data_IF_337635641071
#
_entry.id   IF_337635641071
#
_cell.length_a   1.000
_cell.length_b   1.000
_cell.length_c   1.000
_cell.angle_alpha   90.00
_cell.angle_beta   90.00
_cell.angle_gamma   90.00
#
_symmetry.space_group_name_H-M   'P 1'
#
loop_
_entity.id
_entity.type
_entity.pdbx_description
1 polymer ?
#
# COMPACT_ATOMS: atom_id res chain seq x y z
N UNK A 1 18.57 9.84 14.96
CA UNK A 1 18.08 8.46 13.24
C UNK A 1 16.77 8.14 14.15
N UNK A 2 15.53 7.88 13.28
CA UNK A 2 13.80 7.65 14.04
C UNK A 2 13.73 6.18 13.94
N UNK A 3 13.38 5.42 14.55
CA UNK A 3 12.68 4.37 14.57
C UNK A 3 11.37 4.81 13.43
N UNK A 4 10.76 5.98 13.58
CA UNK A 4 9.78 6.39 12.81
C UNK A 4 10.46 5.87 10.99
N UNK A 5 11.58 6.14 10.86
CA UNK A 5 12.61 6.28 9.13
C UNK A 5 12.41 4.73 8.91
N UNK A 6 12.49 3.52 9.87
CA UNK A 6 12.33 2.26 9.43
C UNK A 6 10.74 1.67 9.29
N UNK A 7 9.68 2.30 9.66
CA UNK A 7 8.59 2.28 9.81
C UNK A 7 8.28 2.81 7.91
N UNK A 8 9.01 3.76 7.52
CA UNK A 8 8.79 3.84 6.31
C UNK A 8 9.22 3.27 5.24
N UNK A 9 10.54 2.96 5.62
CA UNK A 9 11.34 2.18 4.30
C UNK A 9 10.29 0.83 4.55
N UNK A 10 10.07 -0.14 5.37
CA UNK A 10 8.73 -0.91 5.34
C UNK A 10 7.59 -1.11 4.50
N UNK A 11 7.09 0.63 4.33
CA UNK A 11 5.75 0.36 3.71
C UNK A 11 6.51 0.89 2.34
N UNK A 12 7.52 1.44 1.92
CA UNK A 12 7.69 1.65 0.43
C UNK A 12 8.12 0.39 -1.05
N UNK A 13 8.43 -0.59 0.27
CA UNK A 13 8.41 -1.94 -0.69
C UNK A 13 7.78 -2.94 0.39
N UNK A 14 7.39 -3.18 1.26
CA UNK A 14 6.16 -3.99 1.99
C UNK A 14 4.92 -4.40 1.69
N UNK A 15 4.42 -3.01 0.86
CA UNK A 15 3.22 -2.51 0.63
C UNK A 15 3.08 -4.04 -0.58
N UNK A 16 4.25 -4.57 -1.12
CA UNK A 16 3.83 -5.51 -2.68
C UNK A 16 3.28 -6.56 -1.75
N UNK A 17 3.73 -7.38 -0.40
CA UNK A 17 3.14 -8.61 0.33
C UNK A 17 1.59 -8.60 0.16
N UNK A 18 1.09 -7.32 0.99
CA UNK A 18 -0.11 -7.50 1.11
C UNK A 18 -0.81 -6.87 -0.47
N UNK A 19 -0.69 -6.26 -1.16
CA UNK A 19 -1.69 -6.33 -2.24
C UNK A 19 -1.30 -7.69 -2.85
N UNK A 20 -0.35 -8.57 -3.20
CA UNK A 20 -0.37 -9.44 -3.39
C UNK A 20 -1.24 -10.80 -2.49
N UNK A 21 -1.11 -10.45 -1.25
CA UNK A 21 -2.27 -11.45 -0.48
C UNK A 21 -3.85 -11.39 -0.82
N UNK A 22 -3.75 -10.25 -0.82
CA UNK A 22 -5.25 -9.78 -1.55
C UNK A 22 -5.77 -10.39 -3.31
N UNK A 23 -5.25 -10.11 -3.51
CA UNK A 23 -4.90 -10.50 -5.03
C UNK A 23 -5.10 -12.33 -5.03
N UNK A 24 -4.58 -12.63 -4.19
CA UNK A 24 -4.45 -14.26 -4.42
C UNK A 24 -5.75 -14.74 -3.42
N UNK A 25 -6.61 -13.82 -2.37
CA UNK A 25 -7.98 -14.59 -2.01
C UNK A 25 -8.41 -14.51 -3.01
N UNK A 26 -8.77 -13.61 -3.82
CA UNK A 26 -9.81 -13.61 -4.98
C UNK A 26 -9.26 -14.72 -6.05
N UNK A 27 -8.06 -14.62 -6.67
CA UNK A 27 -7.42 -15.17 -7.81
C UNK A 27 -7.47 -16.68 -7.76
N UNK A 28 -7.00 -17.42 -6.17
CA UNK A 28 -6.97 -18.51 -6.04
C UNK A 28 -8.30 -19.40 -6.01
N UNK A 29 -9.36 -18.69 -6.03
CA UNK A 29 -10.52 -19.50 -6.44
C UNK A 29 -10.69 -19.69 -7.84
N UNK A 30 -10.55 -18.92 -8.94
CA UNK A 30 -10.25 -18.49 -10.37
C UNK A 30 -9.68 -20.49 -10.89
N UNK A 31 -8.66 -20.10 -9.81
CA UNK A 31 -7.61 -21.12 -10.48
C UNK A 31 -7.64 -22.49 -9.88
N UNK A 32 -8.64 -22.54 -8.59
CA UNK A 32 -8.89 -23.72 -8.20
C UNK A 32 -11.06 -24.14 -8.28
N UNK A 33 -11.24 -23.24 -9.18
CA UNK A 33 -13.04 -23.32 -9.73
C UNK A 33 -13.36 -23.79 -8.75
N UNK A 34 -13.06 -22.82 -7.48
CA UNK A 34 -14.18 -23.00 -6.11
C UNK A 34 -15.36 -21.73 -6.17
N UNK A 35 -15.19 -20.90 -7.41
CA UNK A 35 -16.13 -19.72 -7.50
C UNK A 35 -17.36 -20.43 -7.42
N UNK A 36 -18.11 -21.61 -8.20
CA UNK A 36 -19.05 -21.99 -8.43
C UNK A 36 -19.84 -22.61 -7.32
N UNK A 37 -19.13 -23.24 -5.98
CA UNK A 37 -19.37 -23.57 -4.93
C UNK A 37 -19.83 -22.39 -4.39
N UNK A 38 -18.86 -21.40 -4.48
CA UNK A 38 -19.16 -20.05 -3.09
C UNK A 38 -20.52 -19.50 -3.67
N UNK A 39 -20.60 -19.29 -4.81
CA UNK A 39 -21.90 -18.42 -5.48
C UNK A 39 -23.09 -19.45 -5.12
N UNK A 40 -23.17 -21.05 -4.85
CA UNK A 40 -23.84 -21.24 -4.95
C UNK A 40 -24.73 -21.30 -3.31
N UNK A 41 -23.48 -21.33 -2.57
CA UNK A 41 -23.81 -20.82 -1.16
C UNK A 41 -23.99 -19.95 -0.65
N UNK A 42 -23.85 -18.98 -1.48
CA UNK A 42 -24.06 -17.33 -0.85
C UNK A 42 -24.12 -16.81 -2.37
N UNK A 43 -25.90 -16.38 -2.92
CA UNK A 43 -25.55 -16.11 -4.21
C UNK A 43 -25.61 -14.44 -4.49
N UNK A 44 -25.41 -13.82 -3.15
CA UNK A 44 -25.59 -12.36 -3.28
C UNK A 44 -23.87 -11.85 -3.09
N UNK A 45 -23.65 -11.70 -4.24
CA UNK A 45 -22.11 -11.57 -5.16
C UNK A 45 -21.37 -10.16 -3.95
N UNK A 46 -22.50 -9.28 -3.61
CA UNK A 46 -22.01 -8.31 -2.60
C UNK A 46 -21.52 -8.63 -1.08
N UNK A 47 -22.27 -9.81 -0.94
CA UNK A 47 -21.61 -10.46 0.53
C UNK A 47 -20.62 -10.91 0.40
N UNK A 48 -20.36 -11.73 -0.87
CA UNK A 48 -19.09 -12.62 -1.53
C UNK A 48 -17.80 -11.51 -1.26
N UNK A 49 -17.60 -10.69 -2.49
CA UNK A 49 -17.16 -9.00 -2.51
C UNK A 49 -16.69 -8.70 -0.96
N UNK A 50 -17.77 -8.32 -0.19
CA UNK A 50 -17.45 -7.57 1.11
C UNK A 50 -16.30 -8.40 1.90
N UNK A 51 -16.96 -9.58 2.32
CA UNK A 51 -15.73 -10.78 2.76
C UNK A 51 -15.03 -11.28 2.53
N UNK A 52 -14.83 -11.23 0.77
CA UNK A 52 -13.37 -10.97 0.66
C UNK A 52 -12.59 -9.81 1.06
N UNK A 53 -13.16 -8.65 0.55
CA UNK A 53 -12.24 -7.54 1.33
C UNK A 53 -12.09 -7.32 2.59
N UNK A 54 -13.24 -7.88 3.62
CA UNK A 54 -12.56 -8.10 5.32
C UNK A 54 -11.30 -8.59 5.23
N UNK A 55 -11.46 -9.80 4.27
CA UNK A 55 -10.29 -11.10 4.85
C UNK A 55 -8.90 -10.30 4.29
N UNK A 56 -8.63 -9.56 3.25
CA UNK A 56 -8.03 -8.77 2.60
C UNK A 56 -7.67 -7.95 3.66
N UNK A 57 -7.99 -7.20 3.92
CA UNK A 57 -7.93 -5.68 5.12
C UNK A 57 -6.98 -6.89 6.34
N UNK A 58 -7.85 -7.53 6.91
CA UNK A 58 -7.47 -8.33 7.69
C UNK A 58 -6.03 -9.02 7.62
N UNK A 59 -5.81 -9.36 6.32
CA UNK A 59 -4.16 -10.04 6.00
C UNK A 59 -3.47 -8.96 5.40
N UNK A 60 -3.61 -8.19 5.43
CA UNK A 60 -2.50 -6.48 5.04
C UNK A 60 -2.68 -6.17 6.52
N UNK A 61 -3.33 -5.72 7.52
CA UNK A 61 -3.34 -5.24 8.80
C UNK A 61 -2.76 -6.38 9.47
N UNK A 62 -2.31 -7.90 9.50
CA UNK A 62 -1.74 -8.42 10.12
C UNK A 62 -0.51 -8.41 9.66
N UNK A 63 -0.11 -8.69 8.26
CA UNK A 63 1.25 -8.22 7.76
C UNK A 63 1.78 -7.04 8.09
N UNK A 64 1.36 -6.13 8.59
CA UNK A 64 1.46 -4.75 8.66
C UNK A 64 2.32 -4.73 10.16
N UNK A 65 1.34 -5.45 11.25
CA UNK A 65 1.54 -5.63 12.54
C UNK A 65 3.20 -6.51 12.64
N UNK A 66 3.13 -7.28 12.37
CA UNK A 66 4.34 -8.45 12.14
C UNK A 66 5.65 -7.39 11.58
N UNK A 67 5.36 -6.63 10.30
CA UNK A 67 6.07 -5.91 9.48
C UNK A 67 6.64 -4.95 10.57
N UNK A 68 6.09 -3.82 11.30
CA UNK A 68 5.89 -3.01 12.02
C UNK A 68 6.97 -3.35 13.38
N UNK A 69 6.13 -4.43 13.94
CA UNK A 69 6.97 -5.05 15.24
C UNK A 69 8.06 -5.49 14.91
N UNK A 70 8.98 -6.17 13.48
CA UNK A 70 10.23 -6.28 13.22
C UNK A 70 11.08 -4.74 12.96
N UNK A 71 10.29 -4.44 12.13
CA UNK A 71 11.35 -3.24 11.61
C UNK A 71 11.14 -1.89 12.52
N UNK A 72 10.13 -1.75 13.53
CA UNK A 72 10.30 -0.88 14.51
C UNK A 72 11.78 -1.34 15.59
N UNK A 73 10.86 -2.67 16.33
CA UNK A 73 11.55 -3.60 17.14
C UNK A 73 13.51 -3.43 16.94
N UNK A 74 13.59 -3.85 15.63
CA UNK A 74 15.02 -4.33 15.54
C UNK A 74 15.69 -2.28 14.89
N UNK A 75 14.74 -1.71 14.76
CA UNK A 75 15.73 -0.22 14.34
C UNK A 75 15.15 0.30 15.42
N UNK A 76 14.69 0.37 16.37
CA UNK A 76 14.80 0.18 17.77
C UNK A 76 16.00 0.13 18.47
N UNK A 77 16.22 -1.45 19.05
CA UNK A 77 17.62 -1.88 19.33
C UNK A 77 18.63 -1.49 18.28
N UNK A 78 18.49 -1.25 17.40
CA UNK A 78 20.43 -0.40 16.34
C UNK A 78 20.28 0.75 17.22
N UNK A 79 19.93 1.67 16.68
CA UNK A 79 19.48 3.34 17.48
C UNK A 79 20.35 3.25 19.37
N UNK A 80 19.00 1.93 20.21
CA UNK A 80 19.46 2.02 21.46
C UNK A 80 20.88 1.73 21.19
N UNK A 81 21.75 1.02 20.98
CA UNK A 81 22.90 0.29 20.71
C UNK A 81 23.68 1.27 20.30
N UNK A 82 23.42 2.07 19.33
CA UNK A 82 24.26 3.25 18.91
C UNK A 82 24.43 4.09 20.13
N UNK A 83 23.69 4.33 21.39
CA UNK A 83 23.72 5.17 22.15
C UNK A 83 22.86 6.54 21.80
N UNK A 84 21.68 6.03 21.07
CA UNK A 84 20.56 6.76 20.70
C UNK A 84 19.31 6.70 21.14
N UNK A 85 18.45 7.70 21.34
CA UNK A 85 16.96 7.61 21.79
C UNK A 85 16.45 7.06 20.63
N UNK A 86 15.48 5.78 20.46
CA UNK A 86 14.86 5.65 19.71
C UNK A 86 13.20 6.02 19.44
N UNK A 87 12.97 6.99 20.19
CA UNK A 87 11.57 7.78 20.54
C UNK A 87 10.41 7.46 20.08
N UNK A 88 10.42 6.02 21.03
CA UNK A 88 9.08 4.75 20.82
C UNK A 88 7.78 5.77 22.20
N UNK A 89 8.60 7.25 22.88
CA UNK A 89 7.60 7.33 23.70
C UNK A 89 6.75 8.74 23.10
N UNK A 90 7.13 9.36 21.59
CA UNK A 90 6.63 10.07 20.76
C UNK A 90 4.85 9.64 20.12
N UNK A 91 4.19 10.74 20.82
CA UNK A 91 2.86 10.53 19.62
C UNK A 91 2.91 10.50 18.38
N UNK A 92 4.49 10.73 18.07
CA UNK A 92 4.32 11.22 16.08
C UNK A 92 4.73 9.60 16.10
N UNK A 93 5.69 9.02 16.63
CA UNK A 93 5.89 7.68 16.89
C UNK A 93 4.82 6.53 16.24
N UNK A 94 4.06 6.52 16.92
CA UNK A 94 2.31 6.03 17.56
C UNK A 94 1.62 6.40 15.94
N UNK A 95 1.62 7.77 15.64
CA UNK A 95 0.73 8.46 14.77
C UNK A 95 1.40 7.77 13.59
N UNK A 96 2.69 7.74 13.29
CA UNK A 96 3.41 6.85 11.78
C UNK A 96 2.91 5.29 12.11
N UNK A 97 2.68 4.65 13.00
CA UNK A 97 2.87 3.53 13.07
C UNK A 97 1.40 2.92 12.76
N UNK A 98 0.53 3.89 13.07
CA UNK A 98 -1.13 3.43 12.74
C UNK A 98 -1.25 4.21 11.28
N UNK A 99 -0.78 5.15 10.03
CA UNK A 99 -0.41 5.00 9.11
C UNK A 99 0.03 3.71 8.46
N UNK A 100 1.06 3.80 8.94
CA UNK A 100 1.56 2.68 8.05
C UNK A 100 0.83 1.43 8.13
N UNK A 101 -0.11 0.81 8.86
CA UNK A 101 -0.57 0.18 9.36
C UNK A 101 -2.21 -0.11 8.58
N UNK A 102 -2.50 1.16 8.77
CA UNK A 102 -4.11 1.37 7.55
C UNK A 102 -2.89 1.62 6.08
N UNK A 103 -2.09 2.12 6.02
CA UNK A 103 -1.47 1.52 4.51
C UNK A 103 -1.82 0.00 4.14
N UNK A 104 -0.92 -0.37 4.76
CA UNK A 104 -1.22 -2.11 4.80
C UNK A 104 -2.55 -2.89 4.23
N UNK A 105 -3.75 -2.28 5.51
CA UNK A 105 -4.92 -2.53 5.38
C UNK A 105 -5.34 -2.45 4.02
N UNK A 106 -5.21 -1.23 3.27
CA UNK A 106 -5.97 -0.53 2.16
C UNK A 106 -5.01 -1.28 0.77
N UNK A 107 -3.42 -0.93 0.85
CA UNK A 107 -3.05 -2.27 -0.05
C UNK A 107 -3.78 -3.77 0.02
N UNK A 108 -4.42 -4.39 1.03
CA UNK A 108 -4.77 -5.67 1.37
C UNK A 108 -6.37 -5.04 0.16
N UNK A 109 -6.94 -4.55 0.70
CA UNK A 109 -7.90 -4.45 -0.32
C UNK A 109 -7.84 -3.76 -2.01
N UNK A 110 -7.01 -2.85 -2.24
CA UNK A 110 -6.25 -2.97 -3.37
C UNK A 110 -6.35 -4.16 -4.05
N UNK A 111 -5.59 -5.10 -3.58
CA UNK A 111 -5.35 -6.30 -3.83
C UNK A 111 -6.52 -7.04 -4.44
N UNK A 112 -7.30 -7.29 -3.08
CA UNK A 112 -8.87 -7.93 -3.40
C UNK A 112 -9.31 -7.40 -4.88
N UNK A 113 -9.71 -6.50 -4.58
CA UNK A 113 -10.45 -5.44 -5.86
C UNK A 113 -9.26 -5.62 -7.54
N UNK A 114 -8.10 -5.59 -7.58
CA UNK A 114 -7.48 -6.42 -8.89
C UNK A 114 -7.55 -7.42 -8.77
N UNK A 115 -7.18 -8.12 -8.23
CA UNK A 115 -7.27 -10.01 -8.08
C UNK A 115 -9.30 -10.18 -8.62
N UNK A 116 -9.90 -9.06 -8.01
CA UNK A 116 -11.47 -9.68 -8.81
C UNK A 116 -11.73 -9.12 -10.09
N UNK A 117 -10.98 -8.26 -10.74
CA UNK A 117 -10.74 -8.20 -12.19
C UNK A 117 -10.18 -9.36 -12.63
N UNK A 118 -9.09 -9.86 -12.69
CA UNK A 118 -8.10 -10.29 -13.28
C UNK A 118 -8.28 -11.86 -13.19
N UNK A 119 -8.81 -12.17 -14.00
CA UNK A 119 -9.33 -13.64 -13.52
C UNK A 119 -7.71 -14.73 -13.45
N UNK A 120 -6.96 -14.75 -14.09
CA UNK A 120 -5.82 -15.29 -14.25
C UNK A 120 -4.69 -14.78 -13.07
N UNK A 121 -4.71 -15.75 -11.98
CA UNK A 121 -3.60 -14.99 -10.67
C UNK A 121 -1.79 -15.09 -11.74
N UNK A 122 -1.42 -15.49 -12.74
CA UNK A 122 -0.18 -14.85 -12.78
C UNK A 122 -0.25 -13.48 -13.66
N UNK A 123 -1.26 -13.28 -14.37
CA UNK A 123 -1.69 -11.96 -14.93
C UNK A 123 -1.71 -10.68 -13.76
N UNK A 124 -2.60 -11.55 -12.94
CA UNK A 124 -2.75 -10.10 -11.86
C UNK A 124 -1.50 -9.80 -11.27
N UNK A 125 -0.58 -11.07 -10.75
CA UNK A 125 1.06 -10.93 -10.12
C UNK A 125 1.31 -9.62 -10.88
N UNK A 126 2.04 -10.36 -12.13
CA UNK A 126 2.57 -9.58 -13.08
C UNK A 126 2.50 -7.92 -13.63
N UNK A 127 0.58 -7.74 -13.86
CA UNK A 127 0.51 -6.52 -14.08
C UNK A 127 0.50 -5.73 -12.71
N UNK A 128 0.50 -6.10 -11.38
CA UNK A 128 0.76 -5.47 -10.11
C UNK A 128 2.45 -4.77 -10.38
N UNK A 129 2.65 -6.33 -10.29
CA UNK A 129 4.60 -5.22 -9.96
C UNK A 129 4.47 -4.71 -11.29
N UNK A 130 4.53 -5.05 -12.83
CA UNK A 130 4.85 -3.91 -13.73
C UNK A 130 4.72 -2.82 -13.26
N UNK A 131 3.07 -2.63 -12.88
CA UNK A 131 3.09 -1.29 -12.63
C UNK A 131 3.34 -0.57 -11.20
N UNK A 132 3.44 -1.45 -10.23
CA UNK A 132 4.30 -1.05 -8.75
C UNK A 132 5.61 -0.65 -8.99
N UNK A 133 6.05 -1.37 -9.38
CA UNK A 133 8.15 -1.57 -9.64
C UNK A 133 8.30 -0.97 -10.73
N UNK A 134 7.57 -0.90 -11.24
CA UNK A 134 8.49 0.14 -13.23
C UNK A 134 7.69 1.39 -13.40
N UNK A 135 5.89 0.54 -13.81
CA UNK A 135 4.95 2.10 -14.03
C UNK A 135 5.39 3.23 -13.71
N UNK A 136 4.70 3.14 -12.19
CA UNK A 136 4.73 4.43 -10.70
C UNK A 136 5.98 5.13 -11.04
N UNK A 137 7.12 4.34 -10.93
CA UNK A 137 8.64 5.24 -10.48
C UNK A 137 8.63 5.83 -11.79
N UNK A 138 8.71 5.18 -13.18
CA UNK A 138 8.65 5.90 -14.00
C UNK A 138 7.99 7.48 -14.25
N UNK A 139 6.65 7.32 -14.03
CA UNK A 139 5.96 8.08 -14.11
C UNK A 139 5.77 9.30 -12.68
N UNK A 140 6.59 9.04 -12.08
CA UNK A 140 6.77 9.73 -10.89
C UNK A 140 8.59 10.72 -11.10
N UNK A 141 9.53 9.62 -11.81
CA UNK A 141 10.44 10.28 -12.82
C UNK A 141 10.17 11.64 -13.77
N UNK A 142 9.17 11.00 -14.47
CA UNK A 142 8.40 12.21 -15.53
C UNK A 142 7.93 13.13 -14.64
N UNK A 143 7.15 13.30 -13.63
CA UNK A 143 6.30 14.71 -12.60
C UNK A 143 7.62 15.12 -12.33
N UNK A 144 9.22 15.12 -12.03
CA UNK A 144 10.00 15.50 -11.63
C UNK A 144 10.35 16.40 -12.74
N UNK A 145 9.95 15.91 -13.93
CA UNK A 145 10.68 16.92 -15.40
C UNK A 145 8.95 18.72 -15.90
N UNK A 146 7.90 17.77 -15.66
CA UNK A 146 7.14 18.51 -16.26
C UNK A 146 5.73 18.69 -15.03
N UNK A 147 5.67 19.96 -15.13
CA UNK A 147 4.76 20.38 -13.94
C UNK A 147 2.89 19.36 -13.67
N UNK A 148 2.85 19.44 -14.79
CA UNK A 148 1.48 18.71 -15.24
C UNK A 148 1.62 17.26 -14.87
N UNK A 149 2.52 16.89 -15.04
CA UNK A 149 2.51 15.13 -14.98
C UNK A 149 3.16 15.06 -13.11
N UNK A 150 3.35 15.92 -12.72
CA UNK A 150 3.40 16.04 -11.17
C UNK A 150 2.14 16.09 -10.14
N UNK A 151 1.17 16.74 -11.05
CA UNK A 151 0.09 16.98 -10.82
C UNK A 151 -0.83 15.24 -10.45
N UNK A 152 -0.78 14.90 -11.67
CA UNK A 152 -0.85 13.70 -11.69
C UNK A 152 -0.72 12.05 -11.25
N UNK A 153 0.81 12.29 -10.59
CA UNK A 153 1.93 11.78 -10.11
C UNK A 153 1.29 11.53 -8.52
N UNK A 154 0.83 12.68 -8.27
CA UNK A 154 0.59 12.90 -6.58
C UNK A 154 -0.20 11.93 -6.39
N UNK A 155 -1.63 10.98 -7.30
CA UNK A 155 -2.60 10.59 -6.98
C UNK A 155 -2.17 9.07 -7.44
N UNK A 156 -1.29 8.56 -7.65
CA UNK A 156 -0.29 7.40 -7.91
C UNK A 156 -0.76 6.67 -6.93
N UNK A 157 -0.97 5.32 -6.63
CA UNK A 157 -1.30 4.36 -5.59
C UNK A 157 -0.28 4.35 -4.34
N UNK A 158 1.37 4.15 -4.80
CA UNK A 158 2.25 4.64 -3.92
C UNK A 158 2.71 5.69 -3.47
N UNK A 159 1.89 7.10 -4.42
CA UNK A 159 2.62 8.40 -3.73
C UNK A 159 1.56 8.79 -2.78
N UNK A 160 0.55 8.22 -2.95
CA UNK A 160 -0.88 7.96 -2.09
C UNK A 160 -0.44 7.33 -0.62
N UNK A 161 -0.05 6.45 -0.98
CA UNK A 161 0.97 5.13 0.51
C UNK A 161 1.57 6.39 1.20
N UNK A 162 2.75 6.76 0.22
CA UNK A 162 3.92 7.28 1.11
C UNK A 162 3.72 8.62 1.61
N UNK A 163 2.32 9.46 0.76
CA UNK A 163 1.91 10.58 1.26
C UNK A 163 1.00 10.31 3.23
N UNK A 164 0.74 9.41 3.10
CA UNK A 164 -0.18 8.56 3.85
C UNK A 164 0.72 8.51 5.31
N UNK A 165 1.65 7.72 5.08
CA UNK A 165 2.42 7.56 5.84
C UNK A 165 3.49 8.51 6.68
N UNK A 166 3.89 9.49 5.75
CA UNK A 166 4.67 10.87 5.58
C UNK A 166 6.10 10.28 5.70
N UNK A 167 6.78 9.09 5.22
CA UNK A 167 7.82 8.51 4.83
C UNK A 167 8.18 7.75 3.58
N UNK A 168 8.34 8.54 2.80
CA UNK A 168 8.03 7.80 1.31
C UNK A 168 9.80 7.97 1.15
N UNK A 169 9.95 6.73 -0.15
CA UNK A 169 11.77 6.34 -0.52
C UNK A 169 12.15 7.98 -1.19
N UNK A 170 11.15 8.36 -2.14
CA UNK A 170 11.19 9.77 -3.03
C UNK A 170 11.26 10.98 -2.09
N UNK A 171 10.67 10.97 -0.52
CA UNK A 171 10.88 12.07 -0.08
C UNK A 171 12.04 12.17 0.73
N UNK A 172 12.64 10.68 1.00
CA UNK A 172 13.73 10.59 1.57
C UNK A 172 15.31 10.99 1.28
N UNK A 173 15.05 10.57 -0.34
CA UNK A 173 15.95 11.02 -1.51
C UNK A 173 16.13 12.40 -1.81
N UNK A 174 14.60 13.22 -1.95
CA UNK A 174 14.59 14.73 -1.79
C UNK A 174 15.18 15.43 -0.60
N UNK A 175 15.34 14.45 0.28
CA UNK A 175 15.91 15.66 1.96
C UNK A 175 17.68 15.16 2.37
N UNK A 176 18.03 14.23 0.79
CA UNK A 176 19.39 14.13 0.52
C UNK A 176 20.06 15.38 -0.43
N UNK A 177 19.24 15.61 -1.57
CA UNK A 177 19.40 15.82 -2.34
C UNK A 177 18.46 17.71 -2.40
N UNK A 178 19.31 18.68 -2.05
CA UNK A 178 17.98 20.08 -2.67
C UNK A 178 17.66 20.48 -3.85
N UNK A 179 18.22 19.71 -4.70
CA UNK A 179 18.14 19.99 -6.52
C UNK A 179 17.05 18.97 -6.57
N UNK A 180 16.44 18.04 -6.14
CA UNK A 180 15.26 16.83 -5.83
C UNK A 180 13.89 17.69 -5.06
N UNK A 181 14.26 18.84 -4.44
CA UNK A 181 13.31 19.39 -3.67
C UNK A 181 12.39 20.26 -4.08
N UNK A 182 12.24 20.03 -5.55
CA UNK A 182 11.07 20.52 -6.63
C UNK A 182 9.91 19.00 -6.77
N UNK A 183 10.96 18.03 -6.64
CA UNK A 183 9.72 16.69 -6.08
C UNK A 183 8.73 16.82 -4.59
N UNK A 184 8.96 17.91 -3.73
CA UNK A 184 8.02 17.73 -2.48
C UNK A 184 7.21 18.52 -2.52
N UNK A 185 6.58 19.50 -3.61
CA UNK A 185 6.06 20.83 -4.16
C UNK A 185 4.48 20.52 -4.29
N UNK A 186 4.31 18.83 -4.54
CA UNK A 186 3.14 18.11 -5.32
C UNK A 186 2.52 17.07 -4.31
N UNK A 187 3.19 16.92 -3.21
CA UNK A 187 2.42 15.98 -1.92
C UNK A 187 1.31 16.09 -1.20
N UNK A 188 0.83 15.29 -1.39
CA UNK A 188 -0.44 15.08 -0.54
C UNK A 188 -0.34 15.06 1.08
N UNK A 189 -1.14 16.15 1.82
CA UNK A 189 -1.24 15.56 3.10
C UNK A 189 -1.70 14.25 3.69
N UNK A 190 -0.89 13.79 4.84
CA UNK A 190 -1.66 12.23 4.68
C UNK A 190 -3.20 11.60 5.02
N UNK A 191 -4.05 13.02 5.43
CA UNK A 191 -5.36 12.24 5.12
C UNK A 191 -5.69 12.16 3.63
N UNK A 192 -5.13 12.96 2.50
CA UNK A 192 -5.54 13.00 1.12
C UNK A 192 -4.85 11.84 0.89
N UNK A 193 -3.74 11.51 0.89
CA UNK A 193 -2.91 10.14 0.44
C UNK A 193 -4.07 8.93 1.03
N UNK A 194 -4.40 8.75 2.53
CA UNK A 194 -5.35 8.04 2.91
C UNK A 194 -6.57 7.64 1.93
N UNK A 195 -7.23 8.60 1.66
CA UNK A 195 -8.32 8.62 1.17
C UNK A 195 -8.20 8.61 -0.87
N UNK A 196 -7.38 9.14 -1.25
CA UNK A 196 -6.57 8.87 -2.59
C UNK A 196 -6.46 7.04 -2.62
N UNK A 197 -6.20 6.68 -1.73
CA UNK A 197 -5.68 5.12 -2.03
C UNK A 197 -6.92 4.41 -1.74
N UNK A 198 -8.03 4.89 -0.60
CA UNK A 198 -9.25 4.44 -0.13
C UNK A 198 -9.71 4.38 -1.42
N UNK A 199 -10.10 5.62 -1.67
CA UNK A 199 -11.46 5.53 -3.00
C UNK A 199 -10.60 4.38 -4.08
N UNK A 200 -9.31 4.63 -4.58
CA UNK A 200 -8.86 3.95 -5.23
C UNK A 200 -9.61 2.14 -5.28
N UNK A 201 -9.03 1.77 -3.82
CA UNK A 201 -9.78 0.42 -3.56
C UNK A 201 -10.93 0.18 -3.37
N UNK A 202 -11.95 1.23 -3.09
CA UNK A 202 -13.39 1.37 -3.35
C UNK A 202 -14.19 1.09 -5.19
N UNK A 203 -13.06 1.68 -5.76
CA UNK A 203 -13.65 1.70 -7.46
C UNK A 203 -12.81 0.31 -7.88
N UNK A 204 -11.94 -0.25 -7.40
CA UNK A 204 -11.63 -1.58 -7.93
C UNK A 204 -12.41 -2.65 -7.29
N UNK A 205 -13.22 -2.85 -6.09
CA UNK A 205 -13.76 -3.52 -5.23
C UNK A 205 -15.12 -3.16 -6.27
N UNK A 206 -15.60 -1.92 -6.53
CA UNK A 206 -17.35 -2.17 -7.01
C UNK A 206 -17.26 -2.67 -8.34
N UNK A 207 -15.86 -2.24 -9.04
CA UNK A 207 -15.54 -2.73 -10.39
C UNK A 207 -15.81 -4.53 -10.70
N UNK A 208 -14.91 -4.98 -9.79
CA UNK A 208 -15.39 -6.37 -9.04
C UNK A 208 -16.12 -6.79 -9.21
N UNK A 209 -17.07 -6.09 -8.49
CA UNK A 209 -18.38 -7.02 -8.43
C UNK A 209 -18.87 -6.99 -9.03
N UNK A 210 -18.65 -5.65 -10.42
CA UNK A 210 -19.69 -6.31 -11.90
C UNK A 210 -19.02 -7.72 -12.70
N UNK A 211 -17.65 -7.98 -12.16
CA UNK A 211 -16.84 -8.96 -13.10
C UNK A 211 -17.26 -10.09 -12.42
N UNK A 212 -17.68 -10.45 -11.37
CA UNK A 212 -17.86 -12.11 -10.75
C UNK A 212 -19.28 -11.89 -10.60
#
# INVERSE_FOLDING_TARGET
>A
ADAAKWAGHLTSVGYLVPVLLGALIVTSEHRHRTLTPTLLAEPRRGVVVTGKAIAGAAFGALYGVVGLLASVGLGAAAVAVGGGDPLLGSAETWGLILRALLAMALWGLVGVGLGGLVANQVVAIVLLLVFTQFLEPILRLVGAVWEWSAEVGKFLPGAASDALVGAGLFGSLGALDPSAAGMHSAALSWWQGGLVLAALAAVLLVLSRATT
#
